data_IF_976941191933
#
_entry.id   IF_976941191933
#
_cell.length_a   1.000
_cell.length_b   1.000
_cell.length_c   1.000
_cell.angle_alpha   90.00
_cell.angle_beta   90.00
_cell.angle_gamma   90.00
#
_symmetry.space_group_name_H-M   'P 1'
#
loop_
_entity.id
_entity.type
_entity.pdbx_description
1 polymer ?
#
# COMPACT_ATOMS: atom_id res chain seq x y z
N UNK A 1 -9.95 -12.96 32.60
CA UNK A 1 -10.18 -13.98 31.98
C UNK A 1 -11.26 -15.29 32.96
N UNK A 2 -11.78 -15.73 32.23
CA UNK A 2 -12.89 -16.45 32.84
C UNK A 2 -12.38 -17.93 31.96
N UNK A 3 -12.07 -19.15 32.34
CA UNK A 3 -11.88 -20.30 32.05
C UNK A 3 -12.37 -21.04 30.65
N UNK A 4 -13.53 -20.04 30.00
CA UNK A 4 -14.47 -21.03 29.08
C UNK A 4 -12.88 -19.62 27.88
N UNK A 5 -12.79 -18.55 27.80
CA UNK A 5 -12.13 -17.85 26.88
C UNK A 5 -10.51 -18.50 26.68
N UNK A 6 -10.12 -19.27 27.50
CA UNK A 6 -9.05 -20.14 27.49
C UNK A 6 -8.87 -21.60 26.51
N UNK A 7 -10.42 -21.87 26.48
CA UNK A 7 -11.11 -23.30 25.56
C UNK A 7 -11.28 -22.77 24.19
N UNK A 8 -11.37 -22.02 23.81
CA UNK A 8 -12.00 -21.24 22.02
C UNK A 8 -10.47 -21.33 22.10
N UNK A 9 -9.50 -20.00 22.29
CA UNK A 9 -8.22 -19.85 21.24
C UNK A 9 -7.34 -20.88 21.23
N UNK A 10 -7.40 -22.22 22.15
CA UNK A 10 -6.47 -23.44 22.85
C UNK A 10 -6.75 -24.16 21.67
N UNK A 11 -8.07 -24.46 21.26
CA UNK A 11 -8.47 -25.55 20.52
C UNK A 11 -8.36 -25.88 19.04
N UNK A 12 -7.96 -24.86 18.06
CA UNK A 12 -7.94 -24.70 17.08
C UNK A 12 -9.19 -24.47 16.28
N UNK A 13 -10.34 -25.01 16.74
CA UNK A 13 -11.93 -25.40 16.93
C UNK A 13 -12.84 -23.99 16.78
N UNK A 14 -13.29 -23.26 15.47
CA UNK A 14 -14.19 -22.95 15.28
C UNK A 14 -14.53 -21.54 16.71
N UNK A 15 -14.07 -20.57 16.80
CA UNK A 15 -14.61 -19.39 17.09
C UNK A 15 -15.43 -19.00 16.46
N UNK A 16 -17.11 -19.83 17.22
CA UNK A 16 -18.27 -19.60 16.72
C UNK A 16 -18.99 -17.92 16.57
N UNK A 17 -18.28 -17.17 15.33
CA UNK A 17 -18.68 -15.74 15.12
C UNK A 17 -19.53 -15.85 14.74
N UNK A 18 -21.63 -15.68 15.51
CA UNK A 18 -22.07 -15.43 14.66
C UNK A 18 -21.95 -14.12 13.77
N UNK A 19 -21.84 -13.71 12.82
CA UNK A 19 -22.38 -12.83 11.61
C UNK A 19 -24.01 -12.97 11.64
N UNK A 20 -24.67 -11.56 12.13
CA UNK A 20 -25.27 -11.53 10.88
C UNK A 20 -24.98 -10.59 9.57
N UNK A 21 -25.07 -11.71 8.54
CA UNK A 21 -25.34 -11.50 7.29
C UNK A 21 -24.35 -12.90 6.43
N UNK A 22 -24.92 -13.61 5.78
CA UNK A 22 -24.47 -14.71 4.84
C UNK A 22 -23.31 -14.55 4.45
N UNK A 23 -22.10 -15.30 5.23
CA UNK A 23 -21.46 -16.24 4.48
C UNK A 23 -20.19 -16.85 5.57
N UNK A 24 -20.38 -17.74 6.26
CA UNK A 24 -19.54 -18.69 7.14
C UNK A 24 -18.29 -19.04 6.80
N UNK A 25 -16.96 -18.45 6.03
CA UNK A 25 -15.69 -19.02 6.19
C UNK A 25 -14.82 -19.20 7.64
N UNK A 26 -14.37 -19.49 7.71
CA UNK A 26 -12.73 -20.18 8.88
C UNK A 26 -12.11 -19.03 8.41
N UNK A 27 -11.61 -18.29 9.77
CA UNK A 27 -10.61 -17.31 9.60
C UNK A 27 -9.65 -17.87 8.28
N UNK A 28 -9.41 -16.81 7.77
CA UNK A 28 -7.84 -17.20 6.63
C UNK A 28 -6.72 -17.61 7.45
N UNK A 29 -6.22 -18.87 7.57
CA UNK A 29 -5.30 -18.96 7.82
C UNK A 29 -4.26 -18.52 6.82
N UNK A 30 -4.28 -16.75 7.01
CA UNK A 30 -2.95 -16.59 6.43
C UNK A 30 -1.83 -16.33 6.79
N UNK A 31 -0.80 -16.89 7.11
CA UNK A 31 0.45 -16.88 7.80
C UNK A 31 1.46 -15.96 7.57
N UNK A 32 0.78 -15.10 6.95
CA UNK A 32 1.39 -13.35 6.78
C UNK A 32 0.55 -12.50 7.99
N UNK A 33 -0.73 -12.81 8.18
CA UNK A 33 -1.80 -12.24 8.98
C UNK A 33 -1.28 -12.21 10.45
N UNK A 34 -0.73 -10.87 10.65
CA UNK A 34 -0.33 -10.40 12.20
C UNK A 34 -1.49 -10.19 12.98
N UNK A 35 -2.37 -10.66 13.59
CA UNK A 35 -3.54 -10.89 14.44
C UNK A 35 -3.42 -9.96 15.57
N UNK A 36 -4.12 -8.98 16.09
CA UNK A 36 -4.03 -7.96 17.21
C UNK A 36 -5.62 -8.65 17.84
N UNK A 37 -5.71 -8.60 19.56
CA UNK A 37 -7.08 -8.55 20.23
C UNK A 37 -7.27 -7.16 21.11
N UNK A 38 -8.25 -6.55 21.01
CA UNK A 38 -8.05 -5.51 21.82
C UNK A 38 -8.74 -5.81 23.32
N UNK A 39 -7.97 -5.50 24.17
CA UNK A 39 -8.34 -5.73 25.69
C UNK A 39 -8.62 -4.61 25.95
N UNK A 40 -8.99 -3.01 25.90
CA UNK A 40 -9.69 -2.27 26.40
C UNK A 40 -8.23 -0.76 26.42
N UNK A 41 -6.89 -1.57 27.24
CA UNK A 41 -6.40 -1.19 27.74
C UNK A 41 -5.34 -1.30 26.95
N UNK A 42 -4.94 -2.14 26.11
CA UNK A 42 -3.69 -3.10 25.49
C UNK A 42 -3.86 -3.68 24.43
N UNK A 43 -3.34 -4.40 23.40
CA UNK A 43 -3.45 -5.25 22.53
C UNK A 43 -2.79 -6.69 23.27
N UNK A 44 -3.35 -8.07 22.74
CA UNK A 44 -2.44 -9.13 22.56
C UNK A 44 -2.74 -9.88 21.82
N UNK A 45 -1.40 -10.54 21.59
CA UNK A 45 -1.04 -11.44 20.49
C UNK A 45 -0.85 -12.41 20.72
N UNK A 46 -1.43 -14.05 19.60
CA UNK A 46 -0.99 -14.91 20.40
C UNK A 46 -0.81 -16.09 19.28
N UNK A 47 0.23 -17.33 19.80
CA UNK A 47 1.11 -18.13 18.93
C UNK A 47 2.32 -17.31 18.31
N UNK A 48 2.39 -18.02 17.16
CA UNK A 48 3.06 -17.70 15.92
C UNK A 48 3.29 -15.86 16.28
N UNK A 49 2.39 -15.56 15.87
CA UNK A 49 2.54 -14.02 15.91
C UNK A 49 3.12 -12.86 17.22
N UNK A 50 2.56 -13.71 18.77
CA UNK A 50 2.87 -13.77 19.70
C UNK A 50 4.50 -13.91 19.66
N UNK A 51 4.89 -14.68 19.17
CA UNK A 51 6.82 -15.57 19.41
C UNK A 51 7.64 -14.44 18.11
N UNK A 52 6.63 -13.78 17.33
CA UNK A 52 7.44 -12.99 16.14
C UNK A 52 7.55 -11.41 16.65
N UNK A 53 6.56 -11.24 17.52
CA UNK A 53 6.09 -9.92 17.75
C UNK A 53 7.28 -9.94 18.98
N UNK A 54 7.59 -10.82 19.69
CA UNK A 54 8.75 -10.27 20.94
C UNK A 54 9.99 -10.74 20.84
N UNK A 55 10.48 -11.62 19.51
CA UNK A 55 11.56 -11.66 18.49
C UNK A 55 11.50 -10.36 18.29
N UNK A 56 10.72 -9.18 17.41
CA UNK A 56 11.32 -8.36 16.35
C UNK A 56 11.34 -7.20 17.29
N UNK A 57 10.16 -6.46 18.21
CA UNK A 57 10.24 -5.60 18.45
C UNK A 57 10.48 -5.20 20.33
N UNK A 58 10.29 -6.61 21.05
CA UNK A 58 10.99 -6.57 22.31
C UNK A 58 12.32 -7.00 22.39
N UNK A 59 13.08 -7.82 21.76
CA UNK A 59 13.87 -8.31 21.36
C UNK A 59 14.42 -9.15 22.29
N UNK A 60 12.76 -9.54 22.69
CA UNK A 60 13.24 -11.03 23.98
C UNK A 60 12.18 -12.03 24.00
N UNK A 61 12.50 -12.93 24.25
CA UNK A 61 11.11 -14.18 24.39
C UNK A 61 10.54 -14.14 25.57
N UNK A 62 11.36 -13.35 26.77
CA UNK A 62 10.88 -13.34 28.04
C UNK A 62 9.64 -12.70 28.41
N UNK A 63 9.06 -12.20 27.55
CA UNK A 63 7.88 -11.21 27.91
C UNK A 63 6.54 -12.35 27.20
N UNK A 64 6.98 -13.28 26.75
CA UNK A 64 5.71 -14.46 26.55
C UNK A 64 5.05 -14.98 27.85
N UNK A 65 4.03 -15.56 27.83
CA UNK A 65 2.96 -16.00 28.73
C UNK A 65 2.92 -17.24 28.21
N UNK A 66 3.12 -18.26 28.74
CA UNK A 66 2.61 -19.22 28.37
C UNK A 66 0.89 -19.53 28.60
N UNK A 67 -0.13 -19.62 28.38
CA UNK A 67 -1.65 -19.76 29.00
C UNK A 67 -1.77 -21.53 28.51
N UNK A 68 -2.22 -21.89 29.13
CA UNK A 68 -3.36 -23.18 29.00
C UNK A 68 -2.05 -24.16 30.33
N UNK A 69 -2.94 -25.29 30.24
CA UNK A 69 -2.05 -26.33 30.99
C UNK A 69 -1.90 -28.09 30.17
N UNK A 70 -0.48 -28.52 29.92
CA UNK A 70 0.15 -29.64 29.20
C UNK A 70 0.00 -28.91 27.71
N UNK A 71 0.06 -29.83 26.59
CA UNK A 71 0.55 -30.10 25.31
C UNK A 71 0.07 -28.66 24.41
N UNK A 72 -0.92 -28.11 25.16
CA UNK A 72 -1.56 -27.27 24.20
C UNK A 72 -1.47 -25.78 25.10
N UNK A 73 -0.29 -25.43 25.03
CA UNK A 73 -0.10 -24.54 25.91
C UNK A 73 0.36 -23.20 24.80
N UNK A 74 -0.58 -21.69 24.85
CA UNK A 74 -0.52 -21.00 23.80
C UNK A 74 0.49 -19.69 24.37
N UNK A 75 1.21 -19.36 23.71
CA UNK A 75 1.91 -18.44 23.68
C UNK A 75 1.50 -17.45 23.66
N UNK A 76 1.44 -16.30 24.58
CA UNK A 76 0.77 -14.87 24.70
C UNK A 76 1.49 -14.08 24.95
N UNK A 77 1.35 -12.61 24.08
CA UNK A 77 1.84 -11.62 24.31
C UNK A 77 1.26 -10.08 24.80
N UNK A 78 1.63 -9.64 25.22
CA UNK A 78 0.49 -8.06 25.58
C UNK A 78 1.12 -6.98 25.25
N UNK A 79 0.71 -6.07 24.13
CA UNK A 79 1.09 -5.21 23.77
C UNK A 79 0.57 -3.66 24.10
N UNK A 80 1.56 -2.53 24.55
CA UNK A 80 0.86 -1.90 24.61
C UNK A 80 0.42 -0.60 23.99
N UNK A 81 -0.92 0.00 23.85
CA UNK A 81 -1.06 0.61 22.65
C UNK A 81 -0.05 1.51 21.86
N UNK A 82 1.23 1.92 22.04
CA UNK A 82 2.15 2.63 21.81
C UNK A 82 3.08 1.93 21.27
N UNK A 83 2.65 1.11 21.86
CA UNK A 83 3.51 -0.37 20.82
C UNK A 83 2.86 -1.01 19.74
N UNK A 84 1.93 -0.84 19.54
CA UNK A 84 0.62 -1.43 18.64
C UNK A 84 0.86 -0.47 17.86
N UNK A 85 0.76 1.09 18.13
CA UNK A 85 1.22 1.85 16.84
C UNK A 85 2.37 2.19 16.01
N UNK A 86 3.57 1.31 16.89
CA UNK A 86 5.26 1.28 16.44
C UNK A 86 5.24 -0.04 15.10
N UNK A 87 4.58 -1.41 15.78
CA UNK A 87 4.29 -2.40 14.84
C UNK A 87 3.20 -2.09 14.04
N UNK A 88 2.23 -1.60 13.73
CA UNK A 88 1.43 -1.28 12.37
C UNK A 88 2.57 -0.45 11.60
N UNK A 89 2.98 0.64 12.12
CA UNK A 89 3.67 1.45 11.25
C UNK A 89 4.67 0.60 10.53
N UNK A 90 5.32 -0.40 11.11
CA UNK A 90 6.65 -0.73 10.97
C UNK A 90 6.15 -1.84 9.69
N UNK A 91 4.75 -2.90 10.63
CA UNK A 91 4.47 -3.84 9.37
C UNK A 91 4.01 -3.73 8.10
N UNK A 92 3.17 -2.18 7.75
CA UNK A 92 2.02 -1.40 6.93
C UNK A 92 3.40 -0.48 6.01
N UNK A 93 3.82 0.31 6.77
CA UNK A 93 4.75 1.59 5.98
C UNK A 93 6.10 1.16 5.59
N UNK A 94 6.48 0.30 6.27
CA UNK A 94 7.96 -0.06 5.96
C UNK A 94 8.10 -1.54 5.57
N UNK A 95 7.61 -2.38 6.20
CA UNK A 95 7.28 -3.82 5.80
C UNK A 95 6.36 -4.34 4.52
N UNK A 96 6.61 -5.43 3.90
CA UNK A 96 5.66 -5.30 3.04
C UNK A 96 5.52 -6.75 3.04
N UNK A 97 5.72 -7.67 3.75
CA UNK A 97 5.14 -9.18 3.90
C UNK A 97 4.80 -9.27 5.10
N UNK A 98 4.02 -8.71 5.28
CA UNK A 98 3.11 -9.13 6.59
C UNK A 98 1.72 -8.11 6.18
N UNK A 99 0.26 -8.68 7.07
CA UNK A 99 -0.93 -8.00 6.95
C UNK A 99 -1.77 -7.99 8.42
N UNK A 100 -2.29 -6.80 9.05
CA UNK A 100 -2.51 -6.34 9.86
C UNK A 100 -4.07 -6.76 10.18
N UNK A 101 -4.61 -7.56 11.33
CA UNK A 101 -5.67 -7.78 11.68
C UNK A 101 -5.86 -7.34 12.79
N UNK A 102 -7.32 -6.63 13.06
CA UNK A 102 -7.70 -5.85 14.57
C UNK A 102 -9.25 -6.88 15.17
N UNK A 103 -8.99 -7.73 16.09
CA UNK A 103 -9.97 -7.87 16.64
C UNK A 103 -10.87 -7.17 17.80
N UNK A 104 -12.21 -7.16 17.97
CA UNK A 104 -12.76 -6.81 19.36
C UNK A 104 -13.79 -7.53 19.28
N UNK A 105 -13.58 -7.66 20.67
CA UNK A 105 -14.53 -9.00 21.37
C UNK A 105 -14.69 -9.24 22.89
N UNK A 106 -15.22 -10.20 23.05
CA UNK A 106 -15.61 -10.39 24.75
C UNK A 106 -15.80 -11.63 25.01
N UNK A 107 -15.41 -12.75 25.67
CA UNK A 107 -15.64 -14.19 25.97
C UNK A 107 -15.30 -14.47 24.84
N UNK A 108 -15.56 -15.43 24.21
CA UNK A 108 -15.48 -16.21 22.90
C UNK A 108 -16.04 -15.76 21.49
N UNK A 109 -16.55 -14.52 21.55
CA UNK A 109 -17.08 -13.38 20.61
C UNK A 109 -16.33 -12.25 19.89
N UNK A 110 -15.47 -12.74 19.18
CA UNK A 110 -13.94 -11.73 18.47
C UNK A 110 -14.72 -11.72 16.84
N UNK A 111 -15.49 -10.32 16.78
CA UNK A 111 -14.95 -9.67 15.62
C UNK A 111 -13.95 -8.98 15.26
N UNK A 112 -13.82 -9.46 13.56
CA UNK A 112 -12.52 -8.40 12.78
C UNK A 112 -13.17 -6.73 12.76
N UNK A 113 -12.57 -6.08 13.16
CA UNK A 113 -13.14 -4.53 13.30
C UNK A 113 -12.01 -3.74 12.19
N UNK A 114 -10.69 -4.19 12.62
CA UNK A 114 -9.63 -2.99 11.27
C UNK A 114 -9.18 -3.98 10.66
N UNK A 115 -8.70 -3.78 9.37
CA UNK A 115 -7.75 -4.83 8.51
C UNK A 115 -6.99 -4.20 7.73
N UNK A 116 -5.46 -4.54 7.78
CA UNK A 116 -4.85 -3.67 6.84
C UNK A 116 -3.69 -4.21 6.41
N UNK A 117 -3.01 -4.07 4.97
CA UNK A 117 -2.27 -4.25 3.80
C UNK A 117 -1.23 -3.22 3.71
N UNK A 118 -0.25 -3.88 3.42
CA UNK A 118 0.26 -2.27 2.69
C UNK A 118 0.26 -1.26 1.57
N UNK A 119 -0.30 -1.78 1.58
CA UNK A 119 -1.13 -1.10 0.10
C UNK A 119 -2.59 -0.66 0.47
N UNK A 120 -3.56 -1.24 1.26
CA UNK A 120 -4.28 -0.44 1.73
C UNK A 120 -4.45 -0.66 3.71
N UNK A 121 -4.26 1.12 3.99
CA UNK A 121 -4.20 1.46 4.87
C UNK A 121 -5.58 1.95 5.47
N UNK A 122 -6.35 2.17 4.88
CA UNK A 122 -7.73 3.34 5.23
C UNK A 122 -8.26 2.86 6.51
N UNK A 123 -8.49 1.23 6.94
CA UNK A 123 -9.32 0.92 8.36
C UNK A 123 -8.05 1.42 9.61
N UNK A 124 -7.12 1.82 9.21
CA UNK A 124 -5.56 2.00 10.75
C UNK A 124 -5.18 3.83 9.78
N UNK A 125 -5.76 4.56 9.51
CA UNK A 125 -5.08 6.04 9.52
C UNK A 125 -5.52 6.47 11.02
N UNK A 126 -6.21 6.48 11.36
CA UNK A 126 -6.07 6.88 12.91
C UNK A 126 -5.14 6.67 13.61
N UNK A 127 -4.71 4.85 13.19
CA UNK A 127 -3.62 4.17 14.23
C UNK A 127 -2.10 4.83 13.57
N UNK A 128 -2.16 5.02 12.22
CA UNK A 128 -0.88 5.24 11.86
C UNK A 128 -0.47 6.73 11.56
N UNK A 129 -1.41 7.49 11.30
CA UNK A 129 -1.13 9.01 11.48
C UNK A 129 -1.60 9.73 12.50
N UNK A 130 -1.73 9.33 13.95
CA UNK A 130 -2.07 9.96 14.80
C UNK A 130 -0.94 11.01 15.18
N UNK A 131 0.57 10.90 15.45
CA UNK A 131 1.77 11.41 15.71
C UNK A 131 2.45 11.59 14.36
N UNK A 132 2.07 11.62 13.51
CA UNK A 132 3.32 11.48 12.43
C UNK A 132 2.71 11.54 11.19
N UNK A 133 3.68 12.15 10.30
CA UNK A 133 3.30 12.91 8.85
C UNK A 133 3.64 11.48 8.16
N UNK A 134 2.39 11.41 6.83
CA UNK A 134 2.51 10.44 5.89
C UNK A 134 3.36 10.53 4.48
N UNK A 135 4.28 10.00 4.65
CA UNK A 135 5.79 10.84 3.94
C UNK A 135 5.60 10.02 2.28
N UNK A 136 5.00 8.75 1.92
CA UNK A 136 4.36 8.06 0.73
C UNK A 136 3.53 7.69 1.12
N UNK A 137 2.27 7.92 0.10
CA UNK A 137 1.03 7.23 -0.54
C UNK A 137 1.35 6.00 -0.66
N UNK A 138 0.99 4.75 -0.08
CA UNK A 138 0.85 3.88 -1.10
C UNK A 138 -0.27 3.41 -1.69
N UNK A 139 0.29 3.03 -2.71
CA UNK A 139 0.00 2.75 -4.22
C UNK A 139 -0.49 1.38 -4.51
N UNK A 140 -1.98 0.83 -4.69
CA UNK A 140 -1.91 -0.58 -5.35
C UNK A 140 -1.98 -0.41 -6.54
N UNK A 141 -1.59 -1.48 -7.18
CA UNK A 141 -1.24 -2.22 -8.58
C UNK A 141 -1.81 -3.40 -8.88
N UNK A 142 -2.84 -3.13 -9.93
CA UNK A 142 -3.25 -4.53 -10.55
C UNK A 142 -2.63 -4.99 -11.69
N UNK A 143 -2.40 -6.24 -12.17
CA UNK A 143 -2.07 -7.02 -13.16
C UNK A 143 -3.07 -7.93 -14.05
N UNK A 144 -3.64 -7.49 -15.26
CA UNK A 144 -3.65 -8.67 -16.26
C UNK A 144 -2.77 -9.39 -16.89
N UNK A 145 -2.07 -10.05 -17.23
CA UNK A 145 -0.94 -10.69 -17.90
C UNK A 145 -1.82 -11.54 -19.08
N UNK A 146 -1.47 -11.04 -20.37
CA UNK A 146 -1.58 -11.84 -21.29
C UNK A 146 -0.42 -12.28 -22.02
N UNK A 147 -0.08 -13.84 -22.41
CA UNK A 147 1.07 -13.98 -23.06
C UNK A 147 1.27 -14.72 -24.44
N UNK A 148 1.59 -14.11 -25.25
CA UNK A 148 1.55 -14.32 -26.88
C UNK A 148 2.86 -14.68 -26.92
N UNK A 149 3.05 -15.26 -28.44
CA UNK A 149 4.63 -15.90 -28.83
C UNK A 149 5.69 -15.02 -28.95
N UNK A 150 5.50 -13.49 -28.91
CA UNK A 150 6.76 -12.75 -29.34
C UNK A 150 6.59 -12.10 -27.30
N UNK A 151 6.04 -12.15 -26.79
CA UNK A 151 6.45 -11.66 -25.19
C UNK A 151 4.58 -11.40 -24.73
N UNK A 152 4.71 -10.88 -23.59
CA UNK A 152 3.52 -10.92 -22.80
C UNK A 152 2.87 -8.93 -22.66
N UNK A 153 1.90 -8.95 -22.96
CA UNK A 153 1.19 -8.01 -23.06
C UNK A 153 0.80 -7.57 -21.68
N UNK A 154 0.82 -6.78 -20.65
CA UNK A 154 0.00 -6.17 -19.31
C UNK A 154 -0.46 -5.22 -19.81
N UNK A 155 -1.77 -5.07 -18.81
CA UNK A 155 -2.64 -4.84 -18.46
C UNK A 155 -2.33 -4.22 -17.06
N UNK A 156 -1.77 -2.50 -17.22
CA UNK A 156 -2.22 -2.47 -15.33
C UNK A 156 -2.79 -1.25 -15.46
N UNK A 157 -3.90 -1.42 -13.81
CA UNK A 157 -4.41 -0.69 -13.47
C UNK A 157 -3.61 -0.42 -11.99
N UNK A 158 -3.95 1.25 -11.23
CA UNK A 158 -3.32 1.30 -10.28
C UNK A 158 -4.27 1.99 -9.40
N UNK A 159 -4.61 2.27 -8.10
CA UNK A 159 -4.82 3.28 -7.36
C UNK A 159 -4.37 3.92 -6.33
N UNK A 160 -4.02 5.15 -5.89
CA UNK A 160 -4.09 5.80 -4.96
C UNK A 160 -5.39 6.61 -4.21
N UNK A 161 -5.39 5.41 -2.87
CA UNK A 161 -6.50 5.43 -1.94
C UNK A 161 -6.45 7.54 -1.42
N UNK A 162 -5.19 7.78 -0.90
CA UNK A 162 -4.58 9.05 -0.30
C UNK A 162 -5.06 10.25 -1.27
N UNK A 163 -4.60 9.94 -2.35
CA UNK A 163 -4.81 10.62 -3.71
C UNK A 163 -6.05 10.79 -4.69
N UNK A 164 -6.87 9.98 -4.60
CA UNK A 164 -8.08 9.61 -5.07
C UNK A 164 -7.76 9.78 -6.97
N UNK A 165 -6.67 8.77 -6.91
CA UNK A 165 -6.46 9.07 -8.36
C UNK A 165 -6.41 7.15 -8.92
N UNK A 166 -6.86 7.32 -10.21
CA UNK A 166 -6.76 6.20 -10.38
C UNK A 166 -6.17 5.71 -11.82
N UNK A 167 -5.38 5.11 -12.23
CA UNK A 167 -4.94 4.82 -13.69
C UNK A 167 -4.59 3.32 -14.63
N UNK A 168 -4.32 3.63 -15.29
CA UNK A 168 -4.44 2.71 -16.34
C UNK A 168 -2.89 2.88 -17.53
N UNK A 169 -2.51 1.47 -17.60
CA UNK A 169 -1.31 1.35 -18.45
C UNK A 169 -1.69 0.10 -19.45
N UNK A 170 -1.01 0.15 -20.96
CA UNK A 170 -0.79 -1.17 -21.39
C UNK A 170 0.07 -0.87 -22.18
N UNK A 171 0.98 -1.94 -21.81
CA UNK A 171 2.82 -2.35 -22.87
C UNK A 171 2.75 -3.57 -22.64
N UNK A 172 3.33 -3.98 -23.85
CA UNK A 172 4.78 -4.66 -24.15
C UNK A 172 5.73 -5.28 -23.12
N UNK A 173 5.74 -6.13 -22.73
CA UNK A 173 6.77 -6.61 -21.83
C UNK A 173 8.13 -7.82 -22.04
N UNK A 174 9.15 -7.89 -21.81
CA UNK A 174 10.13 -9.00 -22.04
C UNK A 174 10.08 -10.62 -21.21
N UNK A 175 10.69 -11.32 -21.42
CA UNK A 175 10.70 -12.31 -20.32
C UNK A 175 11.22 -11.71 -18.51
N UNK A 176 11.49 -11.19 -18.70
CA UNK A 176 12.33 -10.51 -17.28
C UNK A 176 11.20 -9.19 -16.65
N UNK A 177 10.44 -8.91 -16.97
CA UNK A 177 9.53 -7.95 -16.72
C UNK A 177 9.73 -6.57 -16.32
N UNK A 178 10.81 -5.96 -16.75
CA UNK A 178 11.86 -4.51 -16.95
C UNK A 178 10.60 -3.77 -16.97
N UNK A 179 9.28 -3.56 -18.10
CA UNK A 179 8.64 -2.83 -17.79
C UNK A 179 7.83 -2.53 -16.90
N UNK A 180 6.96 -3.52 -16.05
CA UNK A 180 6.73 -3.83 -14.84
C UNK A 180 7.57 -3.34 -13.87
N UNK A 181 9.10 -4.06 -13.50
CA UNK A 181 9.48 -3.29 -12.47
C UNK A 181 9.85 -1.77 -12.49
N UNK A 182 9.88 -1.38 -14.12
CA UNK A 182 10.15 -0.18 -13.61
C UNK A 182 8.89 0.95 -13.16
N UNK A 183 7.88 0.04 -13.94
CA UNK A 183 6.56 0.95 -13.44
C UNK A 183 6.27 0.62 -11.84
N UNK A 184 6.42 0.00 -11.35
CA UNK A 184 5.98 -0.23 -9.93
C UNK A 184 7.16 0.44 -8.86
N UNK A 185 8.31 0.59 -9.82
CA UNK A 185 9.03 1.56 -8.59
C UNK A 185 9.02 3.09 -8.48
N UNK A 186 8.41 3.02 -9.84
CA UNK A 186 8.11 4.21 -10.37
C UNK A 186 6.86 5.28 -9.71
N UNK A 187 5.81 4.33 -9.31
CA UNK A 187 4.78 4.07 -8.61
C UNK A 187 4.55 4.58 -7.55
N UNK A 188 5.61 3.63 -6.58
CA UNK A 188 5.94 3.38 -5.57
C UNK A 188 5.18 2.07 -5.00
N UNK A 189 4.46 1.31 -6.25
CA UNK A 189 3.98 -0.02 -5.49
C UNK A 189 4.72 -0.54 -4.16
N UNK A 190 2.97 -0.70 -3.25
CA UNK A 190 3.19 -1.19 -1.77
C UNK A 190 2.32 -2.56 -2.33
N UNK A 191 1.51 -2.93 -2.93
CA UNK A 191 0.65 -4.22 -2.87
C UNK A 191 0.57 -4.18 -4.80
N UNK A 192 0.72 -5.67 -5.01
CA UNK A 192 -0.03 -6.03 -6.89
C UNK A 192 -0.92 -7.21 -6.58
N UNK A 193 -1.80 -6.77 -6.95
CA UNK A 193 -2.82 -7.35 -7.32
C UNK A 193 -2.76 -8.46 -8.68
N UNK A 194 -2.91 -10.07 -7.89
CA UNK A 194 -2.86 -10.84 -9.62
C UNK A 194 -3.98 -11.95 -9.37
N UNK A 195 -4.50 -12.33 -10.80
CA UNK A 195 -5.43 -13.32 -10.83
C UNK A 195 -4.82 -14.66 -9.78
N UNK A 196 -5.48 -15.56 -9.09
CA UNK A 196 -5.16 -16.46 -8.62
C UNK A 196 -5.00 -17.71 -9.49
N UNK A 197 -3.78 -18.19 -9.16
CA UNK A 197 -3.35 -19.60 -9.79
C UNK A 197 -2.64 -19.08 -10.97
N UNK A 198 -2.26 -17.92 -11.00
CA UNK A 198 -0.25 -17.43 -11.67
C UNK A 198 0.67 -18.35 -10.84
N UNK A 199 0.86 -18.80 -10.19
CA UNK A 199 1.99 -19.58 -9.62
C UNK A 199 2.41 -21.07 -10.55
N UNK A 200 1.87 -21.66 -11.47
CA UNK A 200 1.87 -22.54 -12.20
C UNK A 200 2.89 -22.70 -13.47
N UNK A 201 3.51 -21.28 -14.09
CA UNK A 201 4.41 -21.56 -14.88
C UNK A 201 5.46 -20.47 -14.59
N UNK A 202 6.61 -20.43 -15.31
CA UNK A 202 8.10 -20.24 -15.13
C UNK A 202 8.01 -18.97 -15.20
N UNK A 203 6.97 -18.15 -16.12
CA UNK A 203 6.78 -16.51 -16.18
C UNK A 203 6.38 -16.05 -15.03
N UNK A 204 5.00 -16.64 -14.37
CA UNK A 204 4.44 -16.24 -13.28
C UNK A 204 5.57 -16.02 -11.75
N UNK A 205 6.67 -17.24 -11.73
CA UNK A 205 7.55 -17.34 -10.75
C UNK A 205 8.14 -15.86 -10.64
N UNK A 206 8.91 -15.36 -11.95
CA UNK A 206 9.88 -14.31 -12.57
C UNK A 206 9.04 -13.13 -11.77
N UNK A 207 7.86 -13.00 -12.62
CA UNK A 207 6.89 -11.82 -11.80
C UNK A 207 6.72 -11.66 -10.35
N UNK A 208 6.46 -12.93 -9.70
CA UNK A 208 6.95 -13.08 -8.21
C UNK A 208 7.98 -12.28 -7.73
N UNK A 209 9.32 -12.61 -8.39
CA UNK A 209 10.54 -12.57 -8.01
C UNK A 209 10.50 -11.18 -8.11
N UNK A 210 10.47 -10.30 -9.52
CA UNK A 210 10.09 -9.02 -9.76
C UNK A 210 9.38 -8.21 -8.70
N UNK A 211 8.16 -8.79 -8.12
CA UNK A 211 7.61 -7.88 -7.38
C UNK A 211 8.34 -8.08 -5.73
N UNK A 212 8.59 -9.11 -5.13
CA UNK A 212 9.47 -9.18 -4.28
C UNK A 212 10.80 -8.24 -4.35
N UNK A 213 11.34 -8.10 -5.28
CA UNK A 213 12.40 -7.13 -5.69
C UNK A 213 12.06 -6.02 -5.68
N UNK A 214 10.91 -5.59 -5.91
CA UNK A 214 9.87 -3.81 -5.69
C UNK A 214 9.80 -3.48 -4.24
N UNK A 215 9.85 -5.13 -3.38
CA UNK A 215 9.13 -4.46 -2.02
C UNK A 215 7.54 -4.28 -2.37
N UNK A 216 6.97 -4.78 -2.62
CA UNK A 216 5.65 -5.38 -3.48
C UNK A 216 4.91 -6.63 -2.88
N UNK A 217 4.03 -6.19 -2.05
CA UNK A 217 3.07 -7.70 -1.10
C UNK A 217 2.40 -8.28 -2.57
N UNK A 218 2.06 -9.49 -2.67
CA UNK A 218 1.37 -10.11 -3.80
C UNK A 218 0.13 -10.45 -3.17
N UNK A 219 -0.78 -10.01 -3.76
CA UNK A 219 -2.16 -10.58 -3.17
C UNK A 219 -3.26 -11.11 -4.37
N UNK A 220 -3.50 -12.59 -3.94
CA UNK A 220 -3.68 -13.26 -5.02
C UNK A 220 -5.48 -12.72 -5.06
N UNK A 221 -6.28 -12.76 -6.55
CA UNK A 221 -7.87 -12.54 -6.51
C UNK A 221 -8.04 -13.20 -7.49
N UNK A 222 -9.71 -13.64 -7.16
CA UNK A 222 -10.16 -14.37 -8.20
C UNK A 222 -10.38 -14.06 -9.44
N UNK A 223 -9.54 -14.37 -10.35
CA UNK A 223 -9.86 -14.14 -12.01
C UNK A 223 -11.52 -13.55 -12.89
N UNK A 224 -12.46 -14.13 -11.93
CA UNK A 224 -13.43 -13.22 -11.93
C UNK A 224 -13.64 -11.98 -11.67
N UNK A 225 -13.15 -11.35 -10.70
CA UNK A 225 -12.61 -9.94 -10.74
C UNK A 225 -11.77 -9.09 -11.42
N UNK A 226 -11.07 -9.98 -12.40
CA UNK A 226 -10.64 -8.83 -13.08
C UNK A 226 -11.57 -8.92 -14.42
N UNK A 227 -12.09 -7.74 -14.72
CA UNK A 227 -13.61 -8.07 -15.60
C UNK A 227 -13.72 -6.71 -16.03
N UNK A 228 -14.24 -6.23 -17.35
CA UNK A 228 -14.48 -4.63 -17.86
C UNK A 228 -16.33 -4.45 -17.56
N UNK A 229 -16.57 -5.65 -17.69
CA UNK A 229 -17.85 -5.54 -17.94
C UNK A 229 -18.70 -4.23 -16.95
N UNK A 230 -18.84 -3.52 -15.69
CA UNK A 230 -19.19 -2.73 -15.21
C UNK A 230 -18.32 -1.79 -14.66
N UNK A 231 -17.04 -1.79 -15.22
CA UNK A 231 -16.19 -0.86 -15.51
C UNK A 231 -16.41 0.89 -15.21
N UNK A 232 -16.98 0.93 -16.43
CA UNK A 232 -17.28 2.41 -16.54
C UNK A 232 -18.36 2.84 -16.28
N UNK A 233 -19.52 1.79 -15.89
CA UNK A 233 -20.47 2.24 -15.27
C UNK A 233 -20.08 2.84 -13.30
N UNK A 234 -18.83 2.06 -12.81
CA UNK A 234 -17.87 2.07 -11.58
C UNK A 234 -17.75 3.29 -11.57
N UNK A 235 -16.84 3.82 -12.87
CA UNK A 235 -16.08 4.76 -13.43
C UNK A 235 -16.70 5.87 -13.01
N UNK A 236 -18.09 5.76 -13.71
CA UNK A 236 -19.36 6.63 -13.70
C UNK A 236 -19.55 7.51 -12.35
N UNK A 237 -19.23 7.12 -11.14
CA UNK A 237 -19.89 6.89 -9.94
C UNK A 237 -18.64 7.41 -9.00
N UNK A 238 -17.66 7.18 -9.42
CA UNK A 238 -16.14 7.36 -8.73
C UNK A 238 -15.69 8.39 -9.22
N UNK A 239 -16.22 9.00 -10.45
CA UNK A 239 -15.07 10.12 -11.01
C UNK A 239 -15.70 11.48 -11.12
N UNK A 240 -15.12 12.52 -10.58
CA UNK A 240 -15.27 14.00 -11.20
C UNK A 240 -15.85 13.98 -13.09
N UNK A 241 -16.74 14.61 -13.10
CA UNK A 241 -17.25 15.27 -13.83
C UNK A 241 -17.89 14.63 -15.26
N UNK A 242 -17.83 13.76 -16.68
CA UNK A 242 -18.67 13.42 -17.53
C UNK A 242 -18.23 12.13 -18.16
N UNK A 243 -18.87 11.49 -18.34
CA UNK A 243 -18.47 9.57 -18.43
C UNK A 243 -18.10 9.49 -20.13
N UNK A 244 -18.12 10.25 -20.96
CA UNK A 244 -17.97 9.96 -22.09
C UNK A 244 -16.29 10.27 -22.38
N UNK A 245 -15.38 10.72 -21.79
CA UNK A 245 -13.70 10.87 -21.93
C UNK A 245 -13.10 9.63 -21.30
N UNK A 246 -13.97 9.30 -19.97
CA UNK A 246 -14.02 7.70 -19.44
C UNK A 246 -13.83 6.41 -20.10
N UNK A 247 -15.10 6.44 -21.08
CA UNK A 247 -15.30 5.97 -22.04
C UNK A 247 -14.46 5.51 -23.22
N UNK A 248 -13.99 6.70 -23.68
CA UNK A 248 -12.95 6.79 -24.87
C UNK A 248 -11.93 6.48 -23.66
N UNK A 249 -11.23 6.66 -22.92
CA UNK A 249 -10.09 6.14 -22.73
C UNK A 249 -9.98 4.42 -22.25
N UNK A 250 -11.38 3.99 -21.40
CA UNK A 250 -11.32 2.99 -21.46
C UNK A 250 -11.23 1.68 -22.89
N UNK A 251 -11.77 2.24 -23.86
CA UNK A 251 -11.95 1.86 -25.10
C UNK A 251 -10.33 1.70 -25.57
N UNK A 252 -9.79 2.67 -25.13
CA UNK A 252 -8.30 2.48 -25.75
C UNK A 252 -7.72 1.07 -25.16
N UNK A 253 -7.85 0.21 -24.34
CA UNK A 253 -7.32 -0.62 -23.70
C UNK A 253 -7.90 -2.12 -24.00
N UNK A 254 -6.70 -3.49 -23.87
CA UNK A 254 -7.29 -4.15 -23.96
C UNK A 254 -7.13 -4.73 -23.12
N UNK A 255 -6.66 -5.03 -21.96
CA UNK A 255 -6.31 -5.63 -20.75
C UNK A 255 -6.21 -4.57 -19.16
N UNK A 256 -5.91 -3.36 -19.34
CA UNK A 256 -5.66 -2.55 -18.19
C UNK A 256 -7.12 -2.39 -17.43
N UNK A 257 -8.40 -2.30 -18.35
CA UNK A 257 -9.78 -2.43 -17.66
C UNK A 257 -10.09 -2.99 -16.88
N UNK A 258 -9.69 -4.81 -17.19
CA UNK A 258 -9.60 -6.41 -15.83
C UNK A 258 -9.44 -5.78 -14.74
N UNK A 259 -7.29 -5.12 -14.72
CA UNK A 259 -6.68 -4.91 -13.81
C UNK A 259 -7.85 -3.56 -13.06
N UNK A 260 -8.06 -2.53 -13.80
CA UNK A 260 -8.48 -1.69 -12.65
C UNK A 260 -9.88 -2.15 -12.47
N UNK A 261 -10.90 -3.23 -13.18
CA UNK A 261 -11.58 -3.11 -12.18
C UNK A 261 -11.70 -4.31 -10.99
N UNK A 262 -10.45 -5.25 -11.00
CA UNK A 262 -10.19 -5.78 -10.00
C UNK A 262 -9.29 -5.01 -8.83
N UNK A 263 -9.11 -3.71 -9.23
CA UNK A 263 -8.41 -3.11 -7.59
C UNK A 263 -9.97 -2.17 -7.23
N UNK A 264 -11.19 -1.62 -8.25
CA UNK A 264 -12.28 -1.18 -7.49
C UNK A 264 -12.98 -2.32 -6.71
N UNK A 265 -12.96 -3.44 -6.91
CA UNK A 265 -13.39 -4.34 -6.00
C UNK A 265 -12.86 -4.72 -4.62
N UNK A 266 -11.24 -4.62 -4.94
CA UNK A 266 -10.63 -5.07 -3.66
C UNK A 266 -10.39 -4.04 -2.88
N UNK A 267 -10.39 -2.64 -3.26
CA UNK A 267 -10.54 -1.79 -2.48
C UNK A 267 -11.79 -1.74 -1.63
N UNK A 268 -12.76 -2.17 -2.21
CA UNK A 268 -14.22 -1.60 -2.14
C UNK A 268 -15.18 0.03 -1.95
N UNK A 269 -14.42 0.74 -3.20
CA UNK A 269 -15.05 1.75 -3.67
C UNK A 269 -15.88 2.19 -3.57
N UNK A 270 -16.53 1.35 -4.35
CA UNK A 270 -18.36 1.70 -3.94
C UNK A 270 -19.27 0.94 -2.93
N UNK A 271 -18.39 0.72 -1.96
CA UNK A 271 -19.34 0.17 -0.84
C UNK A 271 -19.47 1.58 -0.36
N UNK A 272 -18.07 2.23 -0.07
CA UNK A 272 -18.23 3.46 0.96
C UNK A 272 -18.77 4.95 -0.05
N UNK A 273 -20.30 5.84 -0.19
CA UNK A 273 -20.42 6.83 -0.73
C UNK A 273 -19.83 8.02 -0.50
N UNK A 274 -18.85 8.14 0.40
CA UNK A 274 -17.56 9.04 0.43
C UNK A 274 -16.87 9.19 -0.93
N UNK A 275 -16.58 7.89 -1.33
CA UNK A 275 -15.95 7.67 -3.10
C UNK A 275 -16.46 8.40 -3.97
N UNK A 276 -17.35 8.52 -3.90
CA UNK A 276 -18.66 8.90 -4.69
C UNK A 276 -18.04 10.56 -5.78
N UNK A 277 -17.75 10.76 -6.82
CA UNK A 277 -17.54 11.85 -7.33
C UNK A 277 -16.10 12.36 -6.88
N UNK A 278 -15.16 11.54 -6.28
CA UNK A 278 -14.03 12.43 -5.49
C UNK A 278 -12.60 11.49 -6.26
N UNK A 279 -12.58 10.60 -7.67
CA UNK A 279 -11.70 10.48 -8.03
C UNK A 279 -11.06 11.09 -9.00
N UNK A 280 -9.73 11.13 -9.52
CA UNK A 280 -9.62 11.37 -11.14
C UNK A 280 -8.88 10.26 -11.93
N UNK A 281 -9.13 10.15 -13.26
CA UNK A 281 -8.81 8.98 -14.19
C UNK A 281 -7.78 9.41 -14.72
N UNK A 282 -6.18 8.68 -14.67
CA UNK A 282 -5.43 9.07 -15.91
C UNK A 282 -4.98 7.53 -16.79
N UNK A 283 -4.27 8.43 -17.52
CA UNK A 283 -2.95 6.73 -18.68
C UNK A 283 -1.81 7.54 -18.12
N UNK A 284 -1.30 6.38 -17.63
CA UNK A 284 -0.14 6.36 -16.90
C UNK A 284 0.81 6.04 -18.69
N UNK A 285 1.57 6.60 -19.02
CA UNK A 285 2.96 6.74 -19.51
C UNK A 285 4.39 6.22 -19.02
N UNK A 286 4.03 5.24 -19.75
CA UNK A 286 5.58 4.52 -18.69
C UNK A 286 7.07 5.04 -19.81
N UNK A 287 6.68 5.89 -20.79
CA UNK A 287 7.61 6.46 -21.91
C UNK A 287 7.93 8.30 -21.60
N UNK A 288 7.28 8.53 -20.60
CA UNK A 288 6.92 10.06 -20.06
C UNK A 288 8.05 10.24 -18.82
N UNK A 289 8.81 9.08 -18.43
CA UNK A 289 9.44 9.12 -17.53
C UNK A 289 11.12 8.27 -17.63
N UNK A 290 12.15 8.11 -17.44
CA UNK A 290 13.02 7.60 -17.27
C UNK A 290 12.77 6.17 -16.55
N UNK A 291 13.06 5.43 -17.14
CA UNK A 291 12.77 3.76 -16.73
C UNK A 291 14.01 3.10 -15.60
N UNK A 292 13.86 3.49 -14.37
CA UNK A 292 14.74 3.13 -13.53
C UNK A 292 14.41 1.34 -12.27
N UNK A 293 15.10 0.16 -12.52
CA UNK A 293 14.52 -0.80 -12.15
C UNK A 293 14.99 -0.34 -10.01
N UNK A 294 14.94 -1.91 -9.59
CA UNK A 294 15.07 -1.80 -8.19
C UNK A 294 16.27 -1.41 -7.59
N UNK A 295 17.41 -2.61 -8.81
CA UNK A 295 18.53 -2.32 -8.51
C UNK A 295 19.37 -0.46 -8.85
N UNK A 296 19.09 -0.08 -9.84
CA UNK A 296 19.51 1.28 -10.16
C UNK A 296 18.97 2.54 -9.17
N UNK A 297 17.68 2.12 -8.75
CA UNK A 297 17.48 3.01 -7.55
C UNK A 297 18.08 2.85 -6.36
N UNK A 298 18.46 1.64 -5.88
CA UNK A 298 19.36 1.24 -4.55
C UNK A 298 21.27 1.72 -4.80
N UNK A 299 21.08 1.15 -6.13
CA UNK A 299 22.69 1.73 -7.04
C UNK A 299 22.85 2.68 -6.32
N UNK A 300 22.13 3.67 -7.00
CA UNK A 300 21.83 5.43 -6.46
C UNK A 300 21.91 5.97 -5.63
N UNK A 301 21.49 4.87 -4.84
CA UNK A 301 20.86 5.32 -2.89
C UNK A 301 19.81 6.49 -3.02
N UNK A 302 18.93 6.24 -4.06
CA UNK A 302 17.96 7.82 -4.44
C UNK A 302 17.36 8.10 -3.55
N UNK A 303 16.55 7.05 -2.89
CA UNK A 303 15.97 6.90 -1.36
C UNK A 303 16.45 6.21 -0.20
N UNK A 304 16.01 6.49 0.81
CA UNK A 304 16.82 6.41 2.30
C UNK A 304 16.15 5.03 2.76
N UNK A 305 17.36 4.56 2.94
CA UNK A 305 17.36 2.99 3.35
C UNK A 305 17.47 2.65 5.38
N UNK A 306 16.78 1.69 5.30
CA UNK A 306 16.98 1.90 7.32
C UNK A 306 18.25 1.69 7.59
N UNK A 307 19.26 0.80 6.76
CA UNK A 307 20.61 0.34 7.05
C UNK A 307 21.31 1.53 7.19
N UNK A 308 21.08 3.09 6.63
CA UNK A 308 21.44 3.97 6.18
C UNK A 308 21.67 4.69 8.11
N UNK A 309 23.10 5.10 8.09
CA UNK A 309 23.21 5.54 9.76
C UNK A 309 23.36 6.78 9.38
N UNK A 310 22.78 7.70 8.55
CA UNK A 310 22.39 9.38 8.10
C UNK A 310 21.43 9.43 7.31
N UNK A 311 20.31 9.92 7.41
CA UNK A 311 19.65 10.09 6.18
C UNK A 311 20.00 10.76 4.83
N UNK A 312 21.35 11.61 4.95
CA UNK A 312 21.85 12.27 3.96
C UNK A 312 22.68 11.00 3.18
N UNK A 313 22.84 10.21 3.60
CA UNK A 313 23.38 8.94 2.44
C UNK A 313 22.63 8.93 1.30
N UNK A 314 21.14 9.08 1.37
CA UNK A 314 20.64 9.36 -0.24
C UNK A 314 20.54 10.71 -1.10
N UNK A 315 20.05 10.67 -1.79
CA UNK A 315 20.00 11.60 -2.81
C UNK A 315 18.93 12.27 -1.92
N UNK A 316 17.48 11.70 -2.03
CA UNK A 316 16.65 12.53 -1.08
C UNK A 316 17.10 13.07 0.31
N UNK A 317 17.58 12.15 0.88
CA UNK A 317 18.12 13.40 2.40
C UNK A 317 18.88 13.95 1.72
N UNK A 318 19.82 13.98 1.23
CA UNK A 318 20.67 15.48 0.91
C UNK A 318 19.82 16.35 0.37
N UNK A 319 18.91 16.33 -0.62
CA UNK A 319 17.95 16.98 -1.33
C UNK A 319 16.76 17.58 -0.80
N UNK A 320 16.03 16.87 0.49
CA UNK A 320 15.07 17.32 1.25
C UNK A 320 15.53 18.77 1.94
N UNK A 321 15.30 19.60 1.46
CA UNK A 321 15.14 20.73 2.26
C UNK A 321 13.87 21.68 2.56
N UNK A 322 12.82 20.83 2.11
CA UNK A 322 11.61 21.19 1.89
C UNK A 322 11.05 21.71 3.64
N UNK A 323 9.75 22.68 3.16
CA UNK A 323 9.48 23.61 4.99
C UNK A 323 7.79 23.61 5.51
N UNK A 324 7.39 22.80 3.62
CA UNK A 324 6.01 22.51 4.33
C UNK A 324 5.59 21.30 4.68
N UNK A 325 4.56 20.94 5.78
CA UNK A 325 4.00 19.56 6.55
C UNK A 325 3.80 18.79 5.31
N UNK A 326 4.64 17.66 5.14
CA UNK A 326 4.08 16.52 4.04
C UNK A 326 4.53 17.17 2.88
N UNK A 327 3.82 17.82 2.18
CA UNK A 327 3.37 17.99 0.77
C UNK A 327 5.05 18.13 -0.15
N UNK A 328 5.74 18.96 0.46
CA UNK A 328 6.92 19.18 -0.30
C UNK A 328 7.88 18.01 -0.63
N UNK A 329 7.65 17.32 0.72
CA UNK A 329 8.64 16.24 1.12
C UNK A 329 8.18 14.97 0.01
N UNK A 330 6.72 14.81 0.05
CA UNK A 330 6.32 14.08 -0.67
C UNK A 330 6.51 14.01 -2.42
N UNK A 331 6.60 15.43 -2.88
CA UNK A 331 6.44 15.62 -4.04
C UNK A 331 7.97 15.53 -4.44
N UNK A 332 8.66 15.76 -3.96
CA UNK A 332 10.59 15.61 -4.11
C UNK A 332 10.97 14.00 -4.60
N UNK A 333 9.82 13.23 -3.84
CA UNK A 333 9.81 11.49 -3.62
C UNK A 333 9.62 10.99 -4.94
N UNK A 334 8.32 11.85 -5.25
CA UNK A 334 7.72 11.17 -6.96
C UNK A 334 8.85 11.77 -7.90
N UNK A 335 9.43 13.10 -7.92
CA UNK A 335 10.56 13.74 -9.05
C UNK A 335 11.69 12.78 -8.79
N UNK A 336 11.99 12.07 -7.90
CA UNK A 336 12.97 11.33 -7.78
C UNK A 336 13.05 9.95 -8.71
N UNK A 337 12.02 9.39 -8.28
CA UNK A 337 11.00 8.20 -8.94
C UNK A 337 10.61 8.13 -10.01
N UNK A 338 10.09 9.62 -10.66
CA UNK A 338 10.07 9.52 -11.83
C UNK A 338 10.52 11.12 -12.43
N UNK A 339 11.78 10.69 -12.99
CA UNK A 339 12.35 12.21 -13.47
C UNK A 339 11.72 12.02 -15.14
N UNK A 340 11.20 13.30 -15.41
CA UNK A 340 10.78 13.69 -17.11
C UNK A 340 11.73 13.17 -18.06
N UNK A 341 11.67 13.09 -18.84
CA UNK A 341 12.00 12.76 -20.50
C UNK A 341 11.57 14.06 -21.09
N UNK A 342 10.61 15.18 -20.91
CA UNK A 342 10.47 15.87 -21.84
C UNK A 342 11.01 17.50 -21.62
N UNK A 343 11.96 17.51 -22.37
CA UNK A 343 13.14 18.47 -22.60
C UNK A 343 12.22 19.88 -21.92
N UNK A 344 11.11 20.09 -22.37
CA UNK A 344 10.39 21.66 -22.20
C UNK A 344 9.88 21.17 -20.61
N UNK A 345 9.39 20.08 -20.23
CA UNK A 345 9.25 19.85 -18.56
C UNK A 345 10.35 20.08 -17.91
N UNK A 346 11.26 19.66 -17.93
CA UNK A 346 12.82 19.85 -17.67
C UNK A 346 13.27 21.20 -17.51
N UNK A 347 12.75 22.10 -18.23
CA UNK A 347 14.10 23.70 -19.00
C UNK A 347 12.98 24.08 -17.88
N UNK A 348 11.38 24.01 -18.18
CA UNK A 348 10.44 24.65 -17.48
C UNK A 348 11.02 24.69 -15.64
N UNK A 349 11.18 23.61 -15.02
CA UNK A 349 11.48 23.33 -13.69
C UNK A 349 12.65 23.83 -13.75
N UNK A 350 13.94 24.04 -14.64
CA UNK A 350 14.87 24.33 -14.01
C UNK A 350 15.35 26.22 -14.38
N UNK A 351 14.22 26.39 -15.16
CA UNK A 351 13.96 27.97 -15.08
C UNK A 351 13.02 28.46 -13.68
N UNK A 352 12.51 27.95 -13.25
CA UNK A 352 11.91 28.46 -11.92
C UNK A 352 13.22 28.08 -10.49
N UNK A 353 14.21 27.01 -10.94
CA UNK A 353 15.54 27.09 -10.06
C UNK A 353 15.88 28.45 -10.11
N UNK A 354 16.36 28.74 -10.96
CA UNK A 354 17.05 29.60 -11.99
C UNK A 354 16.42 31.15 -11.40
N UNK A 355 15.03 31.06 -11.30
CA UNK A 355 14.68 32.55 -10.49
C UNK A 355 14.97 32.96 -9.35
N UNK A 356 14.88 31.96 -8.63
CA UNK A 356 14.73 31.45 -7.08
C UNK A 356 16.05 31.77 -6.74
N UNK A 357 17.14 31.25 -7.19
CA UNK A 357 18.87 31.23 -7.45
C UNK A 357 19.00 32.66 -7.14
N UNK A 358 18.47 33.62 -8.11
CA UNK A 358 19.13 34.72 -8.88
C UNK A 358 18.35 35.77 -7.77
N UNK A 359 17.33 35.53 -7.23
CA UNK A 359 16.80 36.46 -5.92
C UNK A 359 16.73 35.60 -4.75
N UNK A 360 17.84 35.58 -4.30
CA UNK A 360 17.62 35.20 -2.69
C UNK A 360 17.00 35.63 -1.99
N UNK A 361 16.85 36.75 -1.64
CA UNK A 361 16.06 37.24 -0.35
C UNK A 361 14.30 36.76 -0.60
N UNK A 362 13.69 36.88 -2.00
CA UNK A 362 12.56 36.29 -2.62
C UNK A 362 12.74 34.99 -2.38
N UNK A 363 13.40 34.17 -2.45
CA UNK A 363 13.29 32.69 -1.92
C UNK A 363 13.47 32.44 -0.51
N UNK A 364 14.22 33.44 0.26
CA UNK A 364 14.30 32.89 1.81
C UNK A 364 12.87 33.88 2.49
N UNK A 365 11.86 34.57 1.94
CA UNK A 365 10.97 35.05 2.33
C UNK A 365 9.52 33.91 2.40
N UNK A 366 10.01 33.57 0.42
CA UNK A 366 8.77 32.42 0.47
C UNK A 366 8.85 31.32 1.39
N UNK A 367 10.32 30.69 1.84
CA UNK A 367 10.52 29.77 2.65
C UNK A 367 9.76 29.75 4.29
N UNK A 368 9.70 31.17 4.48
CA UNK A 368 8.96 31.69 5.56
C UNK A 368 7.61 31.46 5.91
N UNK A 369 6.90 31.55 4.52
CA UNK A 369 5.36 31.91 4.45
C UNK A 369 4.98 30.53 3.86
N UNK A 370 5.62 29.39 3.75
CA UNK A 370 5.68 27.93 3.18
C UNK A 370 5.60 27.46 4.11
N UNK A 371 6.67 27.74 5.60
CA UNK A 371 6.25 27.11 6.75
C UNK A 371 5.19 26.86 7.66
N UNK A 372 3.96 28.24 7.01
CA UNK A 372 2.94 28.53 8.01
C UNK A 372 1.82 27.69 7.49
N UNK A 373 1.81 26.93 6.05
CA UNK A 373 0.95 26.15 5.18
C UNK A 373 1.22 24.95 5.80
N UNK A 374 -0.03 24.36 6.25
CA UNK A 374 -0.46 22.89 6.57
C UNK A 374 -0.51 21.97 5.76
N UNK A 375 -0.29 20.72 6.01
CA UNK A 375 -0.62 19.75 4.88
C UNK A 375 -2.53 19.76 4.22
N UNK A 376 -2.24 20.64 3.33
CA UNK A 376 -3.43 20.36 1.93
C UNK A 376 -4.22 19.39 2.29
N UNK A 377 -3.38 18.63 1.26
CA UNK A 377 -3.94 16.99 1.17
C UNK A 377 -4.53 16.44 2.00
N UNK A 378 -3.78 16.15 3.28
CA UNK A 378 -4.10 15.56 4.32
C UNK A 378 -5.75 16.60 5.48
N UNK A 379 -5.82 17.73 5.17
CA UNK A 379 -7.45 18.59 5.17
C UNK A 379 -7.57 18.23 4.44
N UNK A 380 -7.62 18.07 3.11
CA UNK A 380 -8.87 17.72 1.83
C UNK A 380 -9.05 16.10 2.21
N UNK A 381 -8.34 15.15 3.06
CA UNK A 381 -8.82 14.34 3.02
C UNK A 381 -9.65 13.44 4.27
N UNK A 382 -9.68 14.64 5.09
CA UNK A 382 -10.60 14.97 6.79
C UNK A 382 -11.61 15.27 6.48
N UNK A 383 -12.19 16.57 5.77
CA UNK A 383 -13.16 17.11 5.56
C UNK A 383 -14.13 16.36 4.61
#
# INVERSE_FOLDING_TARGET
MTREEERSLINGTNICLKSTHHDCKTLPDDPRAIQFFDRRDYYTAHGENATLIAKTYYHTTTALRQRGSGSNSLSSLSVSRNMFETIARDLLLERTDHTLELYEGSGSNWRLVKCGTPGNIGSLEDVLFANSEMQDSPVVVALSLNFRENGCTIGLGFVDLTKRVLGMAEFLDDSHFTNVESALVALGCKECLLPRECGKSIENRMLCDVLTKCGAMLTERKKSEFKTGDLVQDLGRLLKGSIEPVRDLVSGFEFAPGALGALLSYAELLADESNYENYTLRRYNLDGYMRLGSAAMRALNVLESKTDANKNFSLFGLMNRTCTAGMGKWLLHIWLKQPPLDVKEINAKLDVVQAFVEDIPLWQDLRQHLKRISDIELLVHSL
#
